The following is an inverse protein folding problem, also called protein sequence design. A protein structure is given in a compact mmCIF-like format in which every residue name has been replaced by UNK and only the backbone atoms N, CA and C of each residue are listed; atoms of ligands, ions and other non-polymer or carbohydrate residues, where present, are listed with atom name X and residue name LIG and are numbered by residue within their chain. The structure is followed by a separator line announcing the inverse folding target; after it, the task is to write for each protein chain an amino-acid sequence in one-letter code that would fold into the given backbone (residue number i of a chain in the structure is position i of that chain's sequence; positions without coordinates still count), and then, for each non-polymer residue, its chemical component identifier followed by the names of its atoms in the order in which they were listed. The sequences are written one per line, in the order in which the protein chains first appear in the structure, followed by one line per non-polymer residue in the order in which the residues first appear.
data_IF_262682844531
#
_entry.id   IF_262682844531
#
_cell.length_a   1.000
_cell.length_b   1.000
_cell.length_c   1.000
_cell.angle_alpha   90.00
_cell.angle_beta   90.00
_cell.angle_gamma   90.00
#
_symmetry.space_group_name_H-M   'P 1'
#
loop_
_entity.id
_entity.type
_entity.pdbx_description
1 polymer ?
#
# COMPACT_ATOMS: atom_id res chain seq x y z
N UNK A 1 17.68 12.53 -8.64
CA UNK A 1 16.14 12.43 -8.19
C UNK A 1 15.56 11.89 -9.36
N UNK A 2 14.91 10.59 -8.78
CA UNK A 2 13.44 10.08 -9.65
C UNK A 2 12.95 10.54 -10.23
N UNK A 3 11.97 10.78 -11.27
CA UNK A 3 11.04 11.28 -12.35
C UNK A 3 9.78 9.95 -11.37
N UNK A 4 8.82 10.69 -10.60
CA UNK A 4 7.95 10.04 -10.37
C UNK A 4 6.12 10.50 -10.39
N UNK A 5 6.25 9.14 -11.04
CA UNK A 5 4.14 9.34 -11.60
C UNK A 5 3.24 8.66 -10.52
N UNK A 6 2.17 9.28 -10.21
CA UNK A 6 1.27 8.76 -9.26
C UNK A 6 -0.13 9.10 -9.97
N UNK A 7 -0.92 8.05 -9.30
CA UNK A 7 -2.63 8.32 -10.35
C UNK A 7 -2.74 7.28 -8.42
N UNK A 8 -4.24 8.05 -8.16
CA UNK A 8 -4.70 7.51 -7.10
C UNK A 8 -6.09 8.21 -7.32
N UNK A 9 -7.53 6.84 -7.20
CA UNK A 9 -8.53 6.83 -7.70
C UNK A 9 -9.89 6.51 -6.34
N UNK A 10 -10.57 6.71 -6.00
CA UNK A 10 -11.43 6.47 -5.32
C UNK A 10 -12.50 5.23 -5.22
N UNK A 11 -12.38 4.29 -5.00
CA UNK A 11 -13.12 3.27 -4.52
C UNK A 11 -14.84 4.01 -3.94
N UNK A 12 -15.19 2.70 -3.77
CA UNK A 12 -16.71 2.62 -3.29
C UNK A 12 -16.96 2.45 -1.68
N UNK A 13 -17.99 2.70 -0.97
CA UNK A 13 -18.23 2.28 0.48
C UNK A 13 -18.72 0.54 0.21
N UNK A 14 -19.09 -0.06 1.36
CA UNK A 14 -19.28 -1.70 1.21
C UNK A 14 -20.69 -1.81 1.00
N UNK A 15 -21.30 -0.20 0.66
CA UNK A 15 -23.06 -0.04 0.94
C UNK A 15 -22.88 0.53 -0.66
N UNK A 16 -21.71 0.27 -1.55
CA UNK A 16 -21.71 1.16 -2.87
C UNK A 16 -21.46 2.74 -3.47
N UNK A 17 -22.18 3.10 -2.30
CA UNK A 17 -22.36 4.67 -2.28
C UNK A 17 -20.56 5.11 -2.30
N UNK A 18 -20.75 6.38 -3.49
CA UNK A 18 -19.60 6.83 -3.22
C UNK A 18 -18.99 6.73 -2.21
N UNK A 19 -17.33 7.54 -1.71
CA UNK A 19 -16.59 8.06 -0.41
C UNK A 19 -15.30 8.51 -1.18
N UNK A 20 -14.80 9.29 -0.15
CA UNK A 20 -13.71 9.50 -0.45
C UNK A 20 -12.33 8.35 -0.31
N UNK A 21 -11.53 8.67 -1.24
CA UNK A 21 -10.10 7.52 -1.07
C UNK A 21 -9.67 7.20 0.64
N UNK A 22 -9.58 6.32 0.61
CA UNK A 22 -9.37 6.02 1.71
C UNK A 22 -7.42 5.97 1.71
N UNK A 23 -7.15 5.62 0.54
CA UNK A 23 -5.44 5.68 0.34
C UNK A 23 -4.70 7.11 -0.31
N UNK A 24 -3.78 6.86 0.07
CA UNK A 24 -2.61 8.21 0.51
C UNK A 24 -1.18 7.84 -0.42
N UNK A 25 -0.46 8.57 -1.29
CA UNK A 25 0.81 9.14 -1.55
C UNK A 25 1.24 10.15 -1.31
N UNK A 26 2.36 9.61 -0.21
CA UNK A 26 3.58 11.07 0.42
C UNK A 26 4.50 10.94 -0.61
N UNK A 27 5.32 12.10 -1.42
CA UNK A 27 5.96 12.20 -1.99
C UNK A 27 7.09 13.07 -1.17
N UNK A 28 8.24 12.26 -0.52
CA UNK A 28 9.40 13.43 -0.04
C UNK A 28 10.23 13.74 -0.61
N UNK A 29 11.72 14.32 -0.20
CA UNK A 29 12.51 14.41 -1.13
C UNK A 29 13.18 13.63 -1.48
N UNK A 30 13.22 12.32 -0.52
CA UNK A 30 14.07 11.11 -1.04
C UNK A 30 13.10 10.32 -0.50
N UNK A 31 12.04 9.89 -0.38
CA UNK A 31 11.24 8.50 -0.37
C UNK A 31 10.06 8.96 -1.11
N UNK A 32 9.23 7.79 -1.04
CA UNK A 32 7.83 8.06 -1.55
C UNK A 32 6.82 6.96 -0.53
N UNK A 33 5.92 7.44 0.03
CA UNK A 33 5.11 6.27 1.45
C UNK A 33 3.53 5.75 0.37
N UNK A 34 3.32 4.75 0.10
CA UNK A 34 1.88 4.69 -0.20
C UNK A 34 1.26 4.14 1.24
N UNK A 35 0.04 4.60 1.57
CA UNK A 35 -0.69 3.91 2.19
C UNK A 35 -2.21 3.50 1.94
N UNK A 36 -2.48 2.28 2.15
CA UNK A 36 -4.03 1.94 2.10
C UNK A 36 -4.82 1.54 3.32
N UNK A 37 -6.08 2.65 3.24
CA UNK A 37 -6.73 2.45 4.66
C UNK A 37 -7.64 1.90 4.73
N UNK A 38 -7.40 0.58 5.45
CA UNK A 38 -8.12 -0.45 5.85
C UNK A 38 -9.65 -0.75 6.25
N UNK A 39 -10.24 -0.89 5.48
CA UNK A 39 -11.96 -0.94 5.02
C UNK A 39 -11.99 -1.29 6.85
N UNK A 40 -12.99 -0.42 7.60
CA UNK A 40 -13.90 -1.25 8.83
C UNK A 40 -15.00 -1.37 7.95
N UNK A 41 -15.42 -2.70 8.75
CA UNK A 41 -17.05 -3.35 8.23
C UNK A 41 -17.91 -2.57 9.06
N UNK A 42 -17.60 -1.84 10.01
CA UNK A 42 -18.87 -0.41 10.30
C UNK A 42 -18.21 0.43 10.34
N UNK A 43 -19.06 1.59 10.36
CA UNK A 43 -19.03 2.67 10.06
C UNK A 43 -18.53 3.79 11.35
N UNK A 44 -17.35 4.01 11.71
CA UNK A 44 -16.44 5.02 12.56
C UNK A 44 -16.67 6.27 12.26
N UNK A 45 -16.51 7.03 13.31
CA UNK A 45 -15.90 8.69 13.08
C UNK A 45 -14.69 8.23 12.60
N UNK A 46 -13.55 7.73 12.75
CA UNK A 46 -12.05 7.23 12.42
C UNK A 46 -12.46 5.93 11.51
N UNK A 47 -12.17 6.18 10.53
CA UNK A 47 -12.26 4.83 9.51
C UNK A 47 -10.77 4.93 8.71
N UNK A 48 -10.38 3.94 7.81
CA UNK A 48 -8.96 3.59 7.45
C UNK A 48 -8.25 4.77 6.84
N UNK A 49 -9.15 5.92 5.77
CA UNK A 49 -9.00 6.75 5.25
C UNK A 49 -8.59 8.15 7.07
N UNK A 50 -9.51 8.36 7.72
CA UNK A 50 -8.70 8.92 8.48
C UNK A 50 -7.17 8.45 9.06
N UNK A 51 -6.94 7.22 9.12
CA UNK A 51 -6.05 6.76 9.79
C UNK A 51 -4.71 7.18 8.81
N UNK A 52 -4.69 6.39 7.37
CA UNK A 52 -3.98 6.72 6.46
C UNK A 52 -3.66 8.47 5.95
N UNK A 53 -4.29 9.27 6.15
CA UNK A 53 -3.93 10.80 6.16
C UNK A 53 -3.62 11.12 7.18
N UNK A 54 -3.48 10.61 8.82
CA UNK A 54 -3.05 11.55 10.02
C UNK A 54 -2.05 10.84 9.67
N UNK A 55 -1.20 9.23 9.61
CA UNK A 55 -0.38 9.02 9.58
C UNK A 55 0.92 9.47 8.48
N UNK A 56 -0.15 9.36 7.53
CA UNK A 56 0.76 10.24 5.98
C UNK A 56 1.54 11.53 6.44
N UNK A 57 0.29 12.38 7.27
CA UNK A 57 1.11 13.79 7.55
C UNK A 57 2.47 13.49 8.80
N UNK A 58 2.51 12.92 9.52
CA UNK A 58 2.95 12.58 10.63
C UNK A 58 4.48 11.81 10.07
N UNK A 59 4.50 11.65 8.86
CA UNK A 59 5.64 10.50 8.12
C UNK A 59 6.41 11.84 7.16
N UNK A 60 5.50 12.94 6.89
CA UNK A 60 5.97 13.66 5.97
C UNK A 60 6.50 14.97 6.89
N UNK A 61 6.21 15.08 8.07
CA UNK A 61 6.62 15.88 8.99
C UNK A 61 7.87 15.13 9.59
N UNK A 62 8.02 13.82 9.69
CA UNK A 62 8.87 13.52 11.12
C UNK A 62 10.18 13.09 9.70
N UNK A 63 9.98 13.06 8.33
CA UNK A 63 10.61 12.54 7.09
C UNK A 63 11.13 10.92 7.63
N UNK A 64 12.10 10.26 6.97
CA UNK A 64 12.41 9.37 6.78
C UNK A 64 13.83 9.05 6.66
N UNK A 65 14.95 9.48 7.90
CA UNK A 65 15.76 9.91 7.96
C UNK A 65 17.25 8.51 8.86
N UNK A 66 16.03 7.86 9.54
CA UNK A 66 17.07 6.83 10.57
C UNK A 66 16.39 5.40 9.74
N UNK A 67 16.05 4.33 10.49
CA UNK A 67 15.82 3.24 10.26
C UNK A 67 14.25 3.21 9.62
N UNK A 68 14.30 2.50 8.66
CA UNK A 68 12.38 2.59 8.08
C UNK A 68 11.73 2.01 8.93
N UNK A 69 11.53 0.98 9.56
CA UNK A 69 10.98 0.48 10.69
C UNK A 69 10.88 1.70 11.80
N UNK A 70 12.14 2.20 12.28
CA UNK A 70 11.97 2.83 13.37
C UNK A 70 11.09 4.21 13.21
N UNK A 71 11.59 4.89 12.53
CA UNK A 71 10.73 6.27 11.55
C UNK A 71 9.34 5.94 11.98
N UNK A 72 8.77 4.55 10.97
CA UNK A 72 7.36 4.10 10.69
C UNK A 72 7.12 3.88 12.45
N UNK A 73 8.12 3.07 13.30
CA UNK A 73 7.30 3.12 14.61
C UNK A 73 6.89 4.11 15.79
N UNK A 74 8.14 4.91 15.23
CA UNK A 74 7.64 6.56 16.03
C UNK A 74 6.50 7.18 15.16
N UNK A 75 5.95 7.61 14.17
CA UNK A 75 4.69 7.85 13.80
C UNK A 75 3.66 7.36 13.96
N UNK A 76 3.61 5.73 14.18
CA UNK A 76 2.39 4.85 14.88
C UNK A 76 2.38 5.72 16.31
N UNK A 77 3.53 5.46 16.73
CA UNK A 77 3.33 5.92 18.01
C UNK A 77 2.53 7.33 18.92
N UNK A 78 3.45 8.24 17.43
CA UNK A 78 2.46 9.67 17.57
C UNK A 78 0.96 9.85 17.38
N UNK A 79 1.01 8.96 16.57
CA UNK A 79 -0.42 8.90 16.05
C UNK A 79 -1.28 8.21 17.28
N UNK A 80 -0.91 7.27 17.44
CA UNK A 80 -1.80 6.71 18.75
C UNK A 80 -1.80 7.60 19.80
N UNK A 81 -0.78 8.06 20.31
CA UNK A 81 -0.82 8.90 21.52
C UNK A 81 -1.70 10.16 21.18
N UNK A 82 -1.57 10.67 20.16
CA UNK A 82 -1.94 12.12 19.57
C UNK A 82 -3.72 12.35 19.85
N UNK A 83 -3.91 10.58 19.62
CA UNK A 83 -5.55 10.75 19.31
C UNK A 83 -6.12 9.43 20.13
N UNK A 84 -5.93 9.12 21.69
CA UNK A 84 -5.77 8.21 22.26
C UNK A 84 -6.23 6.93 21.91
N UNK A 85 -5.91 6.45 20.18
CA UNK A 85 -5.72 4.68 20.00
C UNK A 85 -5.34 3.96 21.09
N UNK A 86 -6.57 2.94 20.62
CA UNK A 86 -6.18 1.75 21.32
C UNK A 86 -5.96 0.60 20.93
N UNK A 87 -4.53 -0.35 20.73
CA UNK A 87 -4.11 -1.43 20.10
C UNK A 87 -5.51 -2.77 20.08
N UNK A 88 -5.68 -3.10 18.66
CA UNK A 88 -6.74 -3.98 18.51
C UNK A 88 -8.06 -3.36 18.65
N UNK A 89 -8.47 -2.47 18.88
CA UNK A 89 -9.54 -1.35 18.52
C UNK A 89 -9.41 -0.06 17.75
N UNK A 90 -8.31 0.08 17.05
CA UNK A 90 -7.82 1.41 16.50
C UNK A 90 -7.68 1.04 14.76
N UNK A 91 -8.34 2.27 14.15
CA UNK A 91 -8.35 2.09 12.38
C UNK A 91 -6.97 1.51 12.01
N UNK A 92 -6.42 1.55 10.71
CA UNK A 92 -5.26 0.78 10.37
C UNK A 92 -4.93 1.31 9.11
N UNK A 93 -3.92 1.26 8.34
CA UNK A 93 -3.28 1.04 7.19
C UNK A 93 -2.35 -0.19 6.94
N UNK A 94 -2.11 -0.08 5.29
CA UNK A 94 -1.16 -0.83 5.53
C UNK A 94 0.29 0.51 5.14
N UNK A 95 1.52 -0.14 4.49
CA UNK A 95 2.16 0.91 4.50
C UNK A 95 3.52 0.42 3.50
N UNK A 96 3.50 0.92 2.49
CA UNK A 96 4.81 0.55 1.57
C UNK A 96 5.54 2.23 1.76
N UNK A 97 7.02 1.86 1.89
CA UNK A 97 7.73 2.60 1.38
C UNK A 97 8.83 2.13 0.62
N UNK A 98 9.46 3.56 0.16
CA UNK A 98 10.61 3.34 -1.47
C UNK A 98 11.65 4.65 -0.76
N UNK A 99 12.46 4.36 -0.27
CA UNK A 99 13.34 5.62 0.05
C UNK A 99 14.48 5.56 -0.75
N UNK A 100 15.38 6.29 -0.92
CA UNK A 100 16.71 6.17 -1.41
C UNK A 100 17.63 7.37 -1.02
N UNK A 101 18.84 7.09 -1.51
CA UNK A 101 20.07 7.78 -1.44
C UNK A 101 21.05 7.78 -2.70
N UNK A 102 22.43 8.39 -2.72
CA UNK A 102 22.63 8.15 -3.73
C UNK A 102 23.43 6.47 -4.04
N UNK A 103 23.63 6.10 -2.93
CA UNK A 103 24.55 4.22 -2.69
C UNK A 103 23.19 3.39 -3.00
N UNK A 104 21.73 3.84 -2.08
CA UNK A 104 21.17 2.60 -1.91
C UNK A 104 19.26 2.88 -2.39
N UNK A 105 18.47 2.29 -2.38
CA UNK A 105 17.66 1.94 -2.40
C UNK A 105 17.05 1.19 -1.85
N UNK A 106 16.15 1.75 -0.82
CA UNK A 106 15.46 0.71 0.58
C UNK A 106 13.82 1.17 0.25
N UNK A 107 13.61 -0.18 0.63
CA UNK A 107 12.05 -0.17 0.73
C UNK A 107 11.74 -0.90 2.15
N UNK A 108 10.41 -0.60 2.37
CA UNK A 108 9.72 -1.43 4.16
C UNK A 108 8.05 -1.55 3.08
N UNK A 109 7.34 -3.00 3.23
CA UNK A 109 5.92 -3.24 3.10
C UNK A 109 5.94 -3.87 4.36
N UNK A 110 4.58 -3.23 4.83
CA UNK A 110 3.44 -3.66 5.92
C UNK A 110 2.05 -4.19 5.63
N UNK A 111 1.76 -5.16 5.76
CA UNK A 111 0.46 -5.54 5.09
C UNK A 111 0.81 -5.74 3.22
N UNK A 112 -0.12 -5.60 2.43
CA UNK A 112 -0.21 -6.09 1.76
C UNK A 112 -0.60 -5.38 0.36
N UNK A 113 0.39 -4.29 0.45
CA UNK A 113 0.80 -3.25 -0.53
C UNK A 113 2.03 -3.42 -0.89
N UNK A 114 2.20 -4.15 -2.02
CA UNK A 114 3.28 -4.87 -3.04
C UNK A 114 4.43 -3.45 -3.23
N UNK A 115 5.81 -3.62 -3.02
CA UNK A 115 6.85 -3.12 -4.06
C UNK A 115 7.22 -3.78 -4.60
N UNK A 116 7.56 -3.08 -5.90
CA UNK A 116 8.15 -4.14 -7.19
C UNK A 116 9.42 -3.44 -7.97
N UNK A 117 10.65 -3.85 -7.76
CA UNK A 117 11.55 -3.53 -8.43
C UNK A 117 12.43 -3.82 -9.65
N UNK A 118 12.30 -2.78 -10.39
CA UNK A 118 12.97 -3.56 -12.06
C UNK A 118 14.64 -2.94 -11.98
N UNK A 119 15.58 -3.88 -12.44
CA UNK A 119 16.59 -3.97 -12.47
C UNK A 119 17.18 -4.29 -13.56
N UNK A 120 18.57 -5.40 -12.91
CA UNK A 120 18.57 -6.76 -14.09
C UNK A 120 18.07 -7.83 -14.02
N UNK A 121 16.96 -7.92 -12.67
CA UNK A 121 15.63 -8.79 -12.80
C UNK A 121 14.37 -7.87 -12.06
N UNK A 122 13.70 -8.41 -12.35
CA UNK A 122 12.30 -8.04 -11.11
C UNK A 122 11.95 -8.93 -10.35
N UNK A 123 11.75 -7.56 -9.30
CA UNK A 123 11.81 -8.19 -8.03
C UNK A 123 10.41 -7.82 -7.27
N UNK A 124 10.11 -8.47 -6.26
CA UNK A 124 8.78 -8.11 -5.65
C UNK A 124 8.47 -8.28 -4.19
N UNK A 125 8.79 -7.59 -3.66
CA UNK A 125 8.71 -7.11 -1.88
C UNK A 125 6.91 -7.23 -1.87
N UNK A 126 6.50 -7.89 -1.16
CA UNK A 126 5.35 -8.60 -1.00
C UNK A 126 5.36 -9.06 0.75
N UNK A 127 4.20 -8.51 1.43
CA UNK A 127 3.65 -8.89 2.65
C UNK A 127 2.62 -10.38 2.90
N UNK A 128 2.79 -11.26 2.64
CA UNK A 128 1.43 -12.37 2.02
C UNK A 128 1.05 -13.00 3.40
N UNK A 129 1.18 -12.19 4.47
CA UNK A 129 1.08 -13.16 5.70
C UNK A 129 -0.95 -13.06 5.95
N UNK A 130 -0.87 -11.49 5.55
CA UNK A 130 -2.38 -11.35 5.59
C UNK A 130 -2.92 -12.12 4.34
N UNK A 131 -3.05 -12.15 2.73
CA UNK A 131 -3.36 -13.04 2.24
C UNK A 131 -3.46 -14.66 2.68
N UNK A 132 -2.28 -15.29 2.86
CA UNK A 132 -1.70 -16.30 3.02
C UNK A 132 -2.90 -16.92 4.57
N UNK A 133 -3.64 -15.93 5.15
CA UNK A 133 -4.79 -16.41 6.62
C UNK A 133 -6.26 -16.23 5.78
N UNK A 134 -6.26 -15.52 5.22
CA UNK A 134 -7.41 -15.65 3.94
C UNK A 134 -8.65 -16.41 3.58
N UNK A 135 -9.31 -17.02 3.95
CA UNK A 135 -10.03 -18.40 4.16
C UNK A 135 -9.95 -19.40 4.60
N UNK A 136 -8.26 -18.81 5.72
CA UNK A 136 -8.59 -20.18 6.56
C UNK A 136 -9.12 -19.85 8.28
N UNK A 137 -9.07 -18.62 8.30
CA UNK A 137 -9.86 -17.87 9.83
C UNK A 137 -10.92 -17.52 9.18
N UNK A 138 -12.03 -17.60 10.57
CA UNK A 138 -13.48 -17.37 10.77
C UNK A 138 -13.15 -15.34 10.48
N UNK A 139 -12.47 -15.08 11.72
CA UNK A 139 -12.30 -13.82 12.35
C UNK A 139 -10.45 -13.07 12.02
N UNK A 140 -10.39 -12.55 10.84
CA UNK A 140 -9.23 -12.21 10.62
C UNK A 140 -9.23 -10.98 11.32
N UNK A 141 -9.60 -10.07 11.55
CA UNK A 141 -9.06 -8.89 12.70
C UNK A 141 -8.73 -9.55 14.26
N UNK A 142 -9.06 -11.15 14.67
CA UNK A 142 -8.48 -10.94 15.91
C UNK A 142 -6.87 -11.85 15.48
N UNK A 143 -6.49 -12.00 14.43
CA UNK A 143 -5.00 -11.90 13.95
C UNK A 143 -4.00 -11.05 14.01
N UNK A 144 -4.74 -9.56 13.57
CA UNK A 144 -4.11 -8.23 13.73
C UNK A 144 -2.97 -8.19 14.71
N UNK A 145 -1.87 -7.79 14.56
CA UNK A 145 -0.14 -7.24 14.99
C UNK A 145 -0.58 -8.28 16.22
N UNK A 146 -0.13 -9.89 15.62
CA UNK A 146 0.00 -10.39 16.91
C UNK A 146 1.14 -11.81 16.27
N UNK A 147 1.49 -12.79 17.03
CA UNK A 147 2.40 -13.72 16.48
C UNK A 147 1.54 -14.72 15.80
N UNK A 148 2.13 -15.20 14.39
CA UNK A 148 1.01 -15.80 13.65
C UNK A 148 0.17 -15.76 12.66
N UNK A 149 -0.33 -14.07 13.49
CA UNK A 149 -1.15 -13.52 12.19
C UNK A 149 -0.63 -12.70 10.79
N UNK A 150 -1.23 -11.61 10.95
CA UNK A 150 -0.76 -10.79 10.24
C UNK A 150 -0.32 -8.98 10.48
N UNK A 151 0.11 -8.70 9.98
CA UNK A 151 1.10 -6.85 10.34
C UNK A 151 0.68 -5.84 9.96
N UNK A 152 0.03 -4.73 10.46
CA UNK A 152 -0.77 -3.45 10.28
C UNK A 152 -0.32 -2.41 10.73
N UNK A 153 -0.16 -1.42 10.18
CA UNK A 153 -0.08 0.47 10.75
C UNK A 153 -1.32 0.32 11.72
N UNK A 154 -1.59 -0.20 13.01
CA UNK A 154 -2.39 0.37 13.52
C UNK A 154 -2.13 1.10 14.73
N UNK A 155 -2.54 0.89 16.13
CA UNK A 155 -1.83 1.78 17.38
C UNK A 155 -0.89 0.78 17.94
N UNK A 156 -0.63 -0.12 17.51
CA UNK A 156 0.44 -0.67 17.97
C UNK A 156 2.27 -0.30 17.23
N UNK A 157 2.95 0.31 17.28
CA UNK A 157 4.12 0.64 16.80
C UNK A 157 5.23 -0.62 16.52
N UNK A 158 4.86 -1.57 17.27
CA UNK A 158 5.55 -2.14 17.28
C UNK A 158 5.69 -3.77 16.04
N UNK A 159 4.26 -3.21 15.11
CA UNK A 159 4.48 -3.73 13.97
C UNK A 159 5.15 -3.05 13.04
N UNK A 160 5.79 -1.93 12.78
CA UNK A 160 6.59 -1.69 11.92
C UNK A 160 7.95 -2.29 11.93
N UNK A 161 7.92 -2.96 13.07
CA UNK A 161 9.39 -3.61 12.65
C UNK A 161 8.83 -5.54 12.14
N UNK A 162 7.85 -5.05 12.36
CA UNK A 162 7.42 -6.54 11.31
C UNK A 162 7.38 -6.57 9.68
N UNK A 163 7.75 -5.17 9.32
CA UNK A 163 7.65 -5.05 8.06
C UNK A 163 8.80 -6.34 7.28
N UNK A 164 7.99 -6.68 6.16
CA UNK A 164 9.59 -6.94 5.04
C UNK A 164 10.19 -5.62 3.99
N UNK A 165 11.52 -6.32 4.58
CA UNK A 165 12.28 -5.00 4.25
C UNK A 165 13.51 -5.79 3.16
N UNK A 166 13.70 -4.73 2.23
CA UNK A 166 14.62 -4.69 1.53
C UNK A 166 15.48 -3.12 0.93
N UNK A 167 16.70 -3.85 0.48
CA UNK A 167 17.61 -2.64 0.19
C UNK A 167 18.78 -3.14 -1.01
N UNK A 168 18.97 -2.23 -1.74
CA UNK A 168 19.46 -2.68 -3.06
C UNK A 168 20.87 -1.50 -3.40
N UNK A 169 21.70 -1.66 -4.19
CA UNK A 169 22.76 -0.97 -4.47
C UNK A 169 21.96 0.18 -5.65
N UNK A 170 22.02 1.63 -5.28
CA UNK A 170 21.14 2.47 -6.47
C UNK A 170 21.64 2.03 -7.77
N UNK A 171 22.84 2.26 -8.03
CA UNK A 171 22.91 1.88 -9.99
C UNK A 171 22.33 0.69 -10.32
N UNK A 172 21.85 -0.38 -9.50
CA UNK A 172 21.24 -1.69 -9.86
C UNK A 172 19.30 -1.89 -9.73
N UNK A 173 19.00 -0.31 -10.06
CA UNK A 173 17.63 -0.15 -9.43
C UNK A 173 17.50 1.00 -10.69
N UNK A 174 16.04 0.65 -11.60
CA UNK A 174 16.38 1.53 -12.91
C UNK A 174 14.51 1.60 -12.46
N UNK A 175 13.57 1.30 -11.82
CA UNK A 175 12.18 1.13 -11.50
C UNK A 175 11.88 1.22 -10.68
N UNK A 176 11.00 1.65 -9.73
CA UNK A 176 10.49 1.10 -8.45
C UNK A 176 8.65 1.10 -8.85
N UNK A 177 8.18 0.32 -8.70
CA UNK A 177 6.58 0.65 -8.56
C UNK A 177 5.82 0.38 -7.48
N UNK A 178 5.14 0.78 -6.68
CA UNK A 178 4.62 0.53 -5.30
C UNK A 178 2.73 0.92 -5.79
N UNK A 179 1.71 0.34 -5.36
CA UNK A 179 0.50 -0.63 -6.00
C UNK A 179 -0.02 -0.57 -4.35
N UNK A 180 -1.31 -0.37 -3.81
CA UNK A 180 -2.11 -0.64 -3.22
C UNK A 180 -2.91 -1.84 -3.97
N UNK A 181 -4.12 -2.51 -2.79
CA UNK A 181 -4.35 -4.09 -3.49
C UNK A 181 -5.61 -4.02 -4.57
N UNK A 182 -6.10 -2.86 -4.59
CA UNK A 182 -7.08 -2.35 -5.74
C UNK A 182 -6.38 -1.85 -7.06
N UNK A 183 -4.89 -2.35 -7.42
CA UNK A 183 -4.16 -2.25 -8.50
C UNK A 183 -2.92 -3.41 -8.33
N UNK A 184 -3.03 -4.43 -7.08
CA UNK A 184 -2.17 -5.57 -7.44
C UNK A 184 -3.18 -6.28 -7.82
N UNK A 185 -4.37 -6.86 -7.17
CA UNK A 185 -5.29 -7.83 -7.70
C UNK A 185 -5.30 -7.41 -9.26
N UNK A 186 -5.15 -6.69 -10.19
CA UNK A 186 -4.96 -6.88 -11.71
C UNK A 186 -4.26 -7.84 -12.32
N UNK A 187 -3.13 -7.89 -11.21
CA UNK A 187 -2.36 -8.77 -11.69
C UNK A 187 -1.66 -10.22 -10.70
N UNK A 188 -2.47 -10.23 -9.68
CA UNK A 188 -2.51 -11.46 -8.47
C UNK A 188 -3.92 -11.96 -8.71
N UNK A 189 -5.10 -11.33 -8.97
CA UNK A 189 -6.16 -12.20 -9.23
C UNK A 189 -6.98 -12.23 -10.09
N UNK A 190 -6.64 -10.69 -11.12
CA UNK A 190 -7.90 -10.76 -11.87
C UNK A 190 -7.13 -11.34 -13.56
N UNK A 191 -5.40 -11.72 -13.21
CA UNK A 191 -4.82 -11.87 -13.99
C UNK A 191 -5.07 -11.10 -15.77
N UNK A 192 -5.52 -9.88 -15.37
CA UNK A 192 -5.61 -8.67 -16.47
C UNK A 192 -3.91 -8.25 -16.90
N UNK A 193 -3.38 -8.34 -16.15
CA UNK A 193 -1.86 -7.86 -16.42
C UNK A 193 -1.24 -9.48 -15.97
N UNK A 194 0.02 -10.12 -17.53
CA UNK A 194 0.47 -11.00 -17.01
C UNK A 194 1.63 -10.91 -16.04
N UNK A 195 1.94 -9.92 -15.91
CA UNK A 195 3.39 -9.85 -14.38
C UNK A 195 3.15 -7.64 -14.46
N UNK A 196 4.08 -7.70 -14.02
CA UNK A 196 4.21 -6.00 -13.37
C UNK A 196 5.16 -5.29 -14.50
N UNK A 197 6.16 -6.08 -15.24
CA UNK A 197 6.71 -5.94 -16.42
C UNK A 197 5.61 -4.92 -17.16
N UNK A 198 4.30 -5.60 -17.47
CA UNK A 198 3.63 -4.95 -18.05
C UNK A 198 2.67 -4.03 -17.89
N UNK A 199 2.59 -4.03 -16.19
CA UNK A 199 1.62 -2.70 -15.79
C UNK A 199 2.90 -1.61 -15.82
N UNK A 200 3.98 -1.63 -15.72
CA UNK A 200 4.85 -0.59 -16.01
C UNK A 200 5.20 -0.06 -17.33
N UNK A 201 5.12 -1.04 -18.19
CA UNK A 201 5.01 -0.98 -19.86
C UNK A 201 3.81 0.14 -20.25
N UNK A 202 2.60 -0.11 -18.81
CA UNK A 202 1.25 0.14 -19.70
C UNK A 202 1.59 2.03 -19.28
N UNK A 203 2.55 1.76 -17.62
CA UNK A 203 2.95 3.33 -16.95
C UNK A 203 3.31 4.20 -18.13
N UNK A 204 4.77 3.70 -18.51
CA UNK A 204 5.30 4.66 -19.40
C UNK A 204 4.81 4.66 -20.72
N UNK A 205 4.09 3.97 -21.20
CA UNK A 205 3.34 4.31 -22.72
C UNK A 205 2.17 5.13 -22.66
N UNK A 206 1.13 5.31 -21.53
CA UNK A 206 -0.16 5.69 -21.40
C UNK A 206 -0.50 6.42 -20.09
N UNK A 207 0.84 6.29 -19.10
CA UNK A 207 0.54 6.76 -17.96
C UNK A 207 -0.27 6.00 -16.62
N UNK A 208 0.18 6.90 -15.66
CA UNK A 208 -0.39 5.24 -14.81
C UNK A 208 -2.40 5.34 -14.29
N UNK A 209 -3.24 6.28 -14.83
CA UNK A 209 -4.47 6.57 -14.84
C UNK A 209 -4.68 5.43 -15.78
N UNK A 210 -3.80 4.89 -17.13
CA UNK A 210 -4.60 3.99 -17.90
C UNK A 210 -4.80 2.50 -17.04
N UNK A 211 -3.66 2.48 -15.97
CA UNK A 211 -3.68 0.79 -15.44
C UNK A 211 -4.81 1.02 -14.49
N UNK A 212 -5.18 2.08 -13.93
CA UNK A 212 -6.28 2.06 -13.11
C UNK A 212 -7.70 2.08 -13.71
N UNK A 213 -7.66 2.65 -14.54
CA UNK A 213 -8.71 2.17 -16.20
C UNK A 213 -9.39 1.00 -16.36
N UNK A 214 -7.98 -0.21 -16.65
CA UNK A 214 -7.67 -1.52 -16.76
C UNK A 214 -8.49 -1.99 -15.76
N UNK A 215 -8.30 -1.90 -14.43
CA UNK A 215 -8.65 -2.48 -12.98
C UNK A 215 -10.20 -2.09 -13.28
N UNK A 216 -10.48 -0.90 -13.73
CA UNK A 216 -12.04 0.04 -12.89
C UNK A 216 -12.77 -0.44 -14.26
N UNK A 217 -12.64 -0.94 -15.21
CA UNK A 217 -12.94 -1.26 -16.40
C UNK A 217 -13.67 -3.13 -15.98
N UNK A 218 -12.42 -3.78 -15.50
CA UNK A 218 -12.90 -4.69 -15.18
C UNK A 218 -13.72 -5.44 -14.35
N UNK A 219 -13.78 -4.61 -13.25
CA UNK A 219 -14.76 -4.42 -11.77
C UNK A 219 -16.04 -4.30 -12.52
N UNK A 220 -16.17 -2.83 -13.48
CA UNK A 220 -17.33 -2.22 -14.19
C UNK A 220 -18.08 -3.87 -15.14
N UNK A 221 -17.50 -4.55 -15.54
CA UNK A 221 -18.17 -5.63 -16.20
C UNK A 221 -18.72 -7.00 -15.46
N UNK A 222 -18.06 -6.62 -13.79
CA UNK A 222 -18.19 -7.98 -13.19
C UNK A 222 -18.74 -7.36 -11.85
N UNK A 223 -19.89 -6.58 -11.71
CA UNK A 223 -20.92 -5.76 -10.94
C UNK A 223 -20.85 -6.75 -9.61
N UNK A 224 -22.00 -7.69 -9.97
CA UNK A 224 -21.78 -8.85 -8.92
C UNK A 224 -20.79 -9.63 -8.38
N UNK A 225 -19.76 -9.04 -8.72
CA UNK A 225 -18.79 -9.37 -8.03
C UNK A 225 -18.58 -11.34 -8.37
N UNK A 226 -18.89 -11.83 -9.21
CA UNK A 226 -19.32 -13.78 -9.69
C UNK A 226 -17.67 -13.87 -10.60
N UNK A 227 -17.48 -13.35 -11.08
CA UNK A 227 -16.08 -13.55 -11.96
C UNK A 227 -14.76 -13.36 -11.01
N UNK A 228 -14.80 -12.49 -10.11
CA UNK A 228 -14.10 -12.48 -9.20
C UNK A 228 -14.71 -11.67 -7.80
N UNK A 229 -14.04 -12.80 -7.07
CA UNK A 229 -14.99 -12.55 -5.38
C UNK A 229 -13.89 -11.23 -4.63
N UNK A 230 -14.98 -10.41 -4.24
CA UNK A 230 -14.79 -9.42 -3.54
C UNK A 230 -15.55 -8.38 -3.14
N UNK A 231 -15.24 -7.50 -1.49
CA UNK A 231 -16.10 -7.48 -0.77
C UNK A 231 -16.49 -6.16 -1.12
N UNK A 232 -16.05 -4.89 -2.02
CA UNK A 232 -16.62 -4.19 -2.75
C UNK A 232 -16.43 -4.01 -4.41
N UNK A 233 -18.22 -3.14 -4.66
CA UNK A 233 -17.77 -3.29 -6.29
C UNK A 233 -15.77 -2.95 -6.90
N UNK A 234 -16.16 -1.48 -6.40
CA UNK A 234 -14.73 -0.89 -6.42
C UNK A 234 -13.44 -0.77 -5.28
N UNK A 235 -12.46 -0.90 -5.34
CA UNK A 235 -11.85 -0.45 -3.86
C UNK A 235 -11.10 1.06 -4.32
N UNK A 236 -10.18 1.18 -3.65
CA UNK A 236 -9.48 2.37 -4.14
C UNK A 236 -8.30 1.96 -4.46
N UNK A 237 -7.33 2.81 -5.08
CA UNK A 237 -6.63 2.60 -5.99
C UNK A 237 -5.84 3.84 -5.96
N UNK A 238 -4.34 3.28 -5.58
CA UNK A 238 -3.10 3.88 -5.36
C UNK A 238 -1.86 3.14 -6.00
N UNK A 239 -1.32 4.02 -7.29
CA UNK A 239 0.04 3.56 -7.67
C UNK A 239 1.14 4.44 -7.75
N UNK A 240 2.11 4.05 -7.61
CA UNK A 240 3.15 5.12 -7.83
C UNK A 240 4.56 4.71 -8.05
N UNK A 241 4.79 5.21 -9.77
CA UNK A 241 5.98 4.64 -10.08
C UNK A 241 7.18 5.41 -10.50
N UNK A 242 8.56 5.47 -9.99
CA UNK A 242 9.31 6.45 -9.48
C UNK A 242 10.33 5.90 -10.37
N UNK A 243 10.78 6.36 -11.77
CA UNK A 243 12.21 6.19 -12.34
C UNK A 243 13.41 6.78 -12.42
N UNK A 244 14.42 5.81 -12.06
CA UNK A 244 15.52 6.38 -11.88
C UNK A 244 16.23 6.94 -13.12
N UNK A 245 17.09 7.95 -13.14
CA UNK A 245 17.98 8.35 -14.40
C UNK A 245 19.61 7.28 -13.99
N UNK A 246 19.50 7.09 -15.21
CA UNK A 246 20.69 6.24 -15.19
C UNK A 246 22.27 7.04 -15.27
#
# INVERSE_FOLDING_TARGET
MPEITTAERAGVGLDGAPRPTEDRIVVLEHAVVLLDGATSPTPRERDGGWHSAHLAALLLDGGLRGDLADDLADAIARLAAAHDLTPGDAPSSTVAIVRWTDDTVDALVLADSPVVVFGAKTEVVSDDRLRNLRGKVTEITRWRNREGGFWVAEADPAAAHRAVRRSWPRDEVHTVLMATDGVSCGVDDYGLFPDWQSVVDITFAKGPEAVLDAVREAEANDPERVRWRRSKVHDDQALAVLRFDR
#
